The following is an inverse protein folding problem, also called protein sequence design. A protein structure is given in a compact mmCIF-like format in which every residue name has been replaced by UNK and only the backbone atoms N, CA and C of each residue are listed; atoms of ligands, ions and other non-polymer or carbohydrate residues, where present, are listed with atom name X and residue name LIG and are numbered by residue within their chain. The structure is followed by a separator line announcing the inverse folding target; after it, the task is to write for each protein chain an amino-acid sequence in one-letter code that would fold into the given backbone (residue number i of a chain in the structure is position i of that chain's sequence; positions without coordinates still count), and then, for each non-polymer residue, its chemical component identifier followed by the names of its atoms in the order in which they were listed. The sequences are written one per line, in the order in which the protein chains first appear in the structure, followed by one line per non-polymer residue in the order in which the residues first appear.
data_IF_630444226904
#
_entry.id   IF_630444226904
#
_cell.length_a   1.000
_cell.length_b   1.000
_cell.length_c   1.000
_cell.angle_alpha   90.00
_cell.angle_beta   90.00
_cell.angle_gamma   90.00
#
_symmetry.space_group_name_H-M   'P 1'
#
loop_
_entity.id
_entity.type
_entity.pdbx_description
1 polymer ?
#
# COMPACT_ATOMS: atom_id res chain seq x y z
N UNK A 1 22.69 -19.64 -9.50
CA UNK A 1 21.65 -17.91 -9.86
C UNK A 1 20.00 -18.34 -9.29
N UNK A 2 19.73 -18.21 -8.57
CA UNK A 2 18.47 -18.78 -8.57
C UNK A 2 17.29 -17.82 -9.52
N UNK A 3 16.48 -18.11 -10.51
CA UNK A 3 16.01 -17.31 -11.65
C UNK A 3 14.57 -16.51 -10.12
N UNK A 4 14.29 -15.43 -10.75
CA UNK A 4 13.52 -14.47 -10.05
C UNK A 4 12.44 -14.40 -11.45
N UNK A 5 11.09 -14.51 -10.94
CA UNK A 5 10.28 -13.94 -11.90
C UNK A 5 9.64 -12.77 -11.38
N UNK A 6 10.12 -12.04 -11.33
CA UNK A 6 9.25 -10.18 -11.58
C UNK A 6 8.61 -10.10 -12.13
N UNK A 7 7.26 -10.33 -11.83
CA UNK A 7 5.85 -10.15 -12.93
C UNK A 7 5.69 -8.92 -13.05
N UNK A 8 6.11 -8.19 -12.06
CA UNK A 8 5.73 -6.46 -12.29
C UNK A 8 7.10 -5.59 -11.52
N UNK A 9 7.92 -4.24 -11.81
CA UNK A 9 8.95 -3.88 -11.51
C UNK A 9 8.05 -2.14 -11.89
N UNK A 10 8.47 -1.39 -10.71
CA UNK A 10 8.17 0.31 -11.19
C UNK A 10 9.45 0.96 -10.84
N UNK A 11 9.43 1.98 -11.49
CA UNK A 11 10.74 2.76 -11.25
C UNK A 11 10.28 3.90 -10.62
N UNK A 12 11.14 4.13 -9.48
CA UNK A 12 10.33 5.34 -8.09
C UNK A 12 12.24 5.66 -7.91
N UNK A 13 11.95 7.29 -8.01
CA UNK A 13 13.04 7.81 -7.29
C UNK A 13 13.51 8.00 -5.92
N UNK A 14 14.89 7.43 -5.39
CA UNK A 14 15.03 7.18 -3.72
C UNK A 14 15.01 8.51 -3.34
N UNK A 15 14.38 8.56 -2.45
CA UNK A 15 14.63 9.23 -1.03
C UNK A 15 15.85 9.05 0.06
N UNK A 16 16.01 8.37 0.08
CA UNK A 16 17.38 8.25 1.06
C UNK A 16 18.53 6.96 0.58
N UNK A 17 18.95 6.24 1.09
CA UNK A 17 20.32 5.15 0.88
C UNK A 17 18.93 3.87 1.09
N UNK A 18 19.13 3.66 -0.18
CA UNK A 18 18.24 2.05 -0.63
C UNK A 18 19.29 1.00 -0.41
N UNK A 19 19.34 -0.01 0.22
CA UNK A 19 20.29 -1.33 0.34
C UNK A 19 19.15 -2.72 -0.84
N UNK A 20 20.10 -2.87 -1.54
CA UNK A 20 19.64 -4.08 -2.70
C UNK A 20 18.92 -5.22 -1.71
N UNK A 21 18.21 -5.45 -2.23
CA UNK A 21 16.76 -6.94 -1.67
C UNK A 21 16.00 -6.22 -0.11
N UNK A 22 15.96 -5.08 0.07
CA UNK A 22 15.62 -4.30 0.76
C UNK A 22 13.88 -4.19 0.56
N UNK A 23 13.02 -4.28 1.51
CA UNK A 23 11.43 -3.31 1.31
C UNK A 23 11.88 -2.20 1.24
N UNK A 24 10.62 -1.27 0.11
CA UNK A 24 10.81 0.16 -0.13
C UNK A 24 9.64 0.79 0.63
N UNK A 25 9.27 2.26 1.20
CA UNK A 25 8.60 2.68 1.26
C UNK A 25 7.78 3.44 0.22
N UNK A 26 6.84 3.83 0.44
CA UNK A 26 6.00 4.82 -0.78
C UNK A 26 6.39 5.75 -0.79
N UNK A 27 7.13 6.06 0.04
CA UNK A 27 8.08 7.74 -0.08
C UNK A 27 9.60 7.44 -0.60
N UNK A 28 9.59 6.22 -0.88
CA UNK A 28 10.98 6.18 -1.60
C UNK A 28 11.94 5.83 -1.24
N UNK A 29 11.81 5.57 0.75
CA UNK A 29 13.07 5.19 1.52
C UNK A 29 13.13 3.31 1.70
N UNK A 30 14.08 3.22 2.04
CA UNK A 30 14.14 1.86 2.85
C UNK A 30 13.38 2.10 3.94
N UNK A 31 12.88 0.68 4.12
CA UNK A 31 12.10 0.49 5.26
C UNK A 31 13.03 0.10 7.01
N UNK A 32 12.67 1.25 7.80
CA UNK A 32 13.18 1.00 9.00
C UNK A 32 12.47 1.36 10.26
N UNK A 33 11.24 1.03 9.99
CA UNK A 33 9.90 0.14 11.02
C UNK A 33 9.73 -0.90 11.02
N UNK A 34 9.93 -1.70 11.67
CA UNK A 34 8.85 -3.25 11.34
C UNK A 34 7.39 -2.53 11.46
N UNK A 35 7.13 -3.73 10.28
CA UNK A 35 5.44 -4.08 9.71
C UNK A 35 4.89 -2.65 8.85
N UNK A 36 6.08 -1.88 8.46
CA UNK A 36 5.53 -0.88 7.65
C UNK A 36 4.91 -1.56 6.01
N UNK A 37 4.11 -0.42 5.60
CA UNK A 37 3.57 -1.21 4.22
C UNK A 37 4.82 -0.81 3.60
N UNK A 38 5.27 -1.78 2.46
CA UNK A 38 6.00 -1.51 1.43
C UNK A 38 5.37 -1.15 0.36
N UNK A 39 5.94 -0.13 -0.45
CA UNK A 39 5.75 -0.24 -2.31
C UNK A 39 6.27 -1.29 -2.66
N UNK A 40 6.98 -1.67 -2.26
CA UNK A 40 8.01 -3.26 -3.05
C UNK A 40 9.30 -3.38 -2.82
N UNK A 41 10.27 -4.08 -3.48
CA UNK A 41 11.67 -4.59 -2.98
C UNK A 41 12.53 -4.44 -4.05
N UNK A 42 13.80 -3.46 -3.43
CA UNK A 42 14.92 -3.03 -4.16
C UNK A 42 15.19 -4.08 -5.17
N UNK A 43 15.80 -4.52 -6.24
CA UNK A 43 15.93 -4.98 -7.00
C UNK A 43 17.58 -5.47 -7.30
N UNK A 44 17.80 -4.13 -7.86
CA UNK A 44 19.47 -4.55 -8.64
C UNK A 44 20.45 -3.38 -8.04
N UNK A 45 20.70 -2.55 -7.30
CA UNK A 45 21.49 -2.29 -6.27
C UNK A 45 21.39 -1.27 -5.46
N UNK A 46 22.26 -0.90 -4.56
CA UNK A 46 22.45 0.35 -3.81
C UNK A 46 22.00 1.36 -3.99
N UNK A 47 21.23 2.27 -4.04
CA UNK A 47 20.56 3.30 -4.30
C UNK A 47 21.02 4.83 -3.32
N UNK A 48 21.59 5.65 -3.94
CA UNK A 48 21.11 6.91 -2.89
C UNK A 48 20.20 8.05 -3.17
N UNK A 49 19.93 8.50 -2.85
CA UNK A 49 18.80 9.52 -2.62
C UNK A 49 19.07 10.60 -4.07
N UNK A 50 17.93 10.62 -4.78
CA UNK A 50 17.84 11.24 -6.11
C UNK A 50 17.70 9.86 -7.41
N UNK A 51 18.69 8.89 -7.08
CA UNK A 51 18.63 7.75 -7.87
C UNK A 51 17.41 7.15 -8.25
N UNK A 52 17.19 7.31 -9.48
CA UNK A 52 16.17 6.05 -9.86
C UNK A 52 16.38 4.41 -9.70
N UNK A 53 15.32 4.04 -9.27
CA UNK A 53 15.74 2.22 -8.38
C UNK A 53 14.86 1.72 -8.95
N UNK A 54 14.53 0.63 -9.56
CA UNK A 54 13.95 -0.36 -9.87
C UNK A 54 13.61 -1.13 -8.39
N UNK A 55 12.08 -1.39 -8.46
CA UNK A 55 11.39 -1.63 -6.97
C UNK A 55 10.34 -3.07 -7.92
N UNK A 56 10.51 -4.18 -7.39
CA UNK A 56 9.44 -5.17 -7.58
C UNK A 56 8.81 -5.20 -6.77
N UNK A 57 7.36 -4.96 -7.39
CA UNK A 57 5.88 -5.08 -6.84
C UNK A 57 4.97 -6.60 -6.95
N UNK A 58 5.26 -7.19 -7.92
CA UNK A 58 4.98 -8.37 -8.46
C UNK A 58 5.70 -9.59 -8.32
N UNK A 59 5.66 -10.51 -7.92
CA UNK A 59 5.97 -12.29 -8.37
C UNK A 59 6.40 -12.71 -7.58
N UNK A 60 7.86 -13.55 -7.83
CA UNK A 60 8.53 -14.17 -6.84
C UNK A 60 10.48 -13.77 -7.01
N UNK A 61 10.66 -12.89 -6.12
CA UNK A 61 11.92 -12.15 -5.90
C UNK A 61 12.94 -12.61 -4.52
N UNK A 62 14.08 -13.14 -4.47
CA UNK A 62 14.74 -13.10 -3.57
C UNK A 62 15.02 -11.66 -2.91
N UNK A 63 14.74 -12.02 -1.39
CA UNK A 63 14.43 -11.08 -0.43
C UNK A 63 15.68 -11.55 0.80
N UNK A 64 16.58 -10.30 1.32
CA UNK A 64 16.99 -10.78 2.86
C UNK A 64 16.25 -11.37 3.72
N UNK A 65 16.97 -12.26 4.49
CA UNK A 65 15.89 -12.53 5.83
C UNK A 65 16.44 -11.69 6.84
N UNK A 66 15.65 -11.27 7.54
CA UNK A 66 16.21 -10.82 9.05
C UNK A 66 16.00 -11.89 10.07
N UNK A 67 15.39 -13.44 9.95
CA UNK A 67 15.12 -14.33 10.44
C UNK A 67 14.76 -15.57 10.26
N UNK A 68 14.62 -16.42 11.00
CA UNK A 68 14.48 -17.79 10.45
C UNK A 68 12.29 -17.99 10.58
N UNK A 69 11.93 -18.66 9.40
CA UNK A 69 10.59 -19.19 8.54
C UNK A 69 10.27 -19.87 8.15
N UNK A 70 8.99 -20.20 8.38
CA UNK A 70 8.53 -21.42 7.17
C UNK A 70 8.75 -21.39 5.81
N UNK A 71 8.64 -22.46 4.89
CA UNK A 71 7.74 -21.96 3.78
C UNK A 71 6.23 -22.17 3.90
N UNK A 72 5.51 -21.33 3.20
CA UNK A 72 3.94 -20.64 3.21
C UNK A 72 3.77 -19.74 4.44
N UNK A 73 4.69 -19.36 5.02
CA UNK A 73 4.51 -18.07 5.82
C UNK A 73 4.03 -17.05 5.36
N UNK A 74 3.31 -16.30 6.19
CA UNK A 74 2.71 -14.28 5.77
C UNK A 74 4.34 -14.12 6.49
N UNK A 75 4.74 -13.19 5.22
CA UNK A 75 6.07 -12.38 6.07
C UNK A 75 5.69 -10.70 6.03
N UNK A 76 6.71 -10.49 6.50
CA UNK A 76 6.82 -8.59 6.57
C UNK A 76 8.23 -8.44 6.88
N UNK A 77 8.35 -6.72 6.79
CA UNK A 77 9.68 -6.26 6.68
C UNK A 77 9.86 -6.06 8.45
N UNK A 78 11.20 -6.56 8.44
CA UNK A 78 11.66 -5.46 9.68
C UNK A 78 12.26 -4.21 9.93
N UNK A 79 12.86 -3.55 10.87
CA UNK A 79 14.05 -2.42 11.26
C UNK A 79 14.82 -2.16 10.20
N UNK A 80 15.30 -3.29 9.62
CA UNK A 80 16.73 -3.27 8.12
C UNK A 80 15.85 -3.23 7.10
N UNK A 81 14.33 -3.88 6.66
CA UNK A 81 13.66 -3.72 5.53
C UNK A 81 14.04 -5.20 5.17
N UNK A 82 14.72 -6.25 5.61
CA UNK A 82 14.85 -7.72 5.32
C UNK A 82 13.21 -8.42 6.12
N UNK A 83 13.62 -9.43 4.97
CA UNK A 83 12.17 -10.34 5.14
C UNK A 83 11.76 -10.96 6.81
N UNK A 84 10.70 -11.19 7.97
CA UNK A 84 10.59 -11.93 8.73
C UNK A 84 9.40 -12.51 8.75
N UNK A 85 9.17 -13.21 9.83
CA UNK A 85 7.90 -14.00 10.09
C UNK A 85 6.76 -12.96 10.19
N UNK A 86 5.42 -12.71 9.76
CA UNK A 86 4.79 -11.30 10.34
C UNK A 86 4.32 -12.01 11.44
N UNK A 87 3.91 -11.12 12.27
CA UNK A 87 3.15 -10.87 13.63
C UNK A 87 2.08 -9.90 13.48
N UNK A 88 1.90 -9.36 12.73
CA UNK A 88 1.00 -8.03 12.18
C UNK A 88 1.54 -7.18 11.31
N UNK A 89 0.81 -6.35 11.28
CA UNK A 89 0.82 -4.84 10.35
C UNK A 89 0.98 -4.99 8.75
N UNK A 90 1.79 -4.29 8.39
CA UNK A 90 2.08 -4.56 6.74
C UNK A 90 2.42 -5.84 6.01
N UNK A 91 1.91 -7.05 5.79
CA UNK A 91 2.73 -7.91 5.28
C UNK A 91 3.13 -7.74 3.62
N UNK A 92 3.76 -8.12 3.41
CA UNK A 92 4.83 -8.06 2.20
C UNK A 92 4.60 -9.48 1.10
N UNK A 93 3.92 -10.68 1.39
CA UNK A 93 3.86 -11.74 0.87
C UNK A 93 3.76 -12.73 1.28
N UNK A 94 4.44 -13.74 0.75
CA UNK A 94 3.99 -15.02 1.37
C UNK A 94 5.43 -16.06 0.92
N UNK A 95 6.14 -16.21 1.64
CA UNK A 95 7.52 -16.91 1.94
C UNK A 95 6.67 -18.59 0.62
N UNK A 96 8.24 -18.46 -0.33
CA UNK A 96 8.24 -19.79 -1.11
C UNK A 96 8.98 -20.76 -0.50
N UNK A 97 10.08 -20.07 -0.25
CA UNK A 97 11.11 -21.04 0.90
C UNK A 97 11.37 -20.75 2.20
N UNK A 98 11.52 -21.74 2.87
CA UNK A 98 11.82 -21.53 4.12
C UNK A 98 13.30 -20.72 4.05
N UNK A 99 13.28 -19.85 5.96
CA UNK A 99 14.54 -18.97 6.17
C UNK A 99 15.20 -20.21 7.28
N UNK A 100 16.41 -20.25 7.21
CA UNK A 100 17.06 -20.72 8.86
C UNK A 100 17.62 -19.55 9.74
N UNK A 101 17.23 -18.50 9.18
CA UNK A 101 18.26 -17.42 9.87
C UNK A 101 18.68 -16.69 9.09
N UNK A 102 18.94 -15.09 9.65
CA UNK A 102 19.21 -13.85 8.58
C UNK A 102 19.98 -13.91 7.94
N UNK A 103 20.21 -13.26 6.69
CA UNK A 103 21.32 -12.90 5.68
C UNK A 103 20.75 -13.94 4.42
N UNK A 104 19.87 -14.75 4.90
CA UNK A 104 19.65 -15.62 3.48
C UNK A 104 18.70 -14.79 2.54
N UNK A 105 18.74 -16.09 1.33
CA UNK A 105 17.89 -15.27 0.28
C UNK A 105 16.85 -15.88 -0.36
N UNK A 106 15.82 -16.18 0.61
CA UNK A 106 14.74 -17.17 0.11
C UNK A 106 13.91 -16.36 -0.60
N UNK A 107 13.18 -17.25 -1.78
CA UNK A 107 11.91 -16.67 -2.52
C UNK A 107 10.94 -16.32 -1.94
N UNK A 108 10.29 -15.22 -2.31
CA UNK A 108 9.28 -14.69 -1.56
C UNK A 108 8.59 -14.17 -2.27
N UNK A 109 6.92 -14.70 -2.76
CA UNK A 109 5.84 -14.47 -3.64
C UNK A 109 5.15 -13.15 -3.23
N UNK A 110 5.67 -12.11 -3.55
CA UNK A 110 5.50 -10.77 -3.57
C UNK A 110 3.41 -10.51 -3.99
N UNK A 111 3.50 -10.10 -2.84
CA UNK A 111 1.60 -9.34 -3.49
C UNK A 111 1.64 -8.32 -2.69
N UNK A 112 2.96 -6.96 -2.78
CA UNK A 112 2.73 -5.69 -2.60
C UNK A 112 2.25 -5.07 -4.55
N UNK A 113 1.33 -5.33 -4.43
CA UNK A 113 1.02 -4.80 -5.72
C UNK A 113 0.07 -3.75 -5.04
N UNK A 114 1.05 -2.59 -5.25
CA UNK A 114 -0.18 -0.88 -6.28
C UNK A 114 -0.34 -1.29 -7.07
N UNK A 115 -1.55 -1.76 -7.73
CA UNK A 115 -2.03 -1.81 -8.74
C UNK A 115 -2.40 -0.39 -9.13
N UNK A 116 -1.56 0.40 -10.45
CA UNK A 116 -2.30 0.86 -10.98
C UNK A 116 -3.54 0.70 -12.02
N UNK A 117 -3.96 -0.52 -12.00
CA UNK A 117 -5.39 -1.59 -12.17
C UNK A 117 -6.20 -1.09 -10.84
N UNK A 118 -6.93 -0.04 -11.38
CA UNK A 118 -8.00 -0.13 -10.30
C UNK A 118 -9.15 -1.59 -10.11
N UNK A 119 -9.02 -2.05 -9.12
CA UNK A 119 -10.57 -2.66 -9.14
C UNK A 119 -11.61 -1.82 -8.66
N UNK A 120 -12.57 -1.64 -10.06
CA UNK A 120 -13.36 -1.26 -9.62
C UNK A 120 -14.87 -2.20 -9.70
N UNK A 121 -15.71 -1.82 -8.63
CA UNK A 121 -17.10 -2.47 -8.45
C UNK A 121 -18.02 -1.18 -9.23
N UNK A 122 -18.98 -1.47 -9.48
CA UNK A 122 -20.32 -0.48 -9.64
C UNK A 122 -21.20 -0.72 -8.27
N UNK A 123 -21.76 0.40 -8.04
CA UNK A 123 -23.01 0.06 -6.87
C UNK A 123 -23.99 1.39 -7.42
N UNK A 124 -25.17 1.27 -6.57
CA UNK A 124 -26.20 1.84 -6.66
C UNK A 124 -26.00 3.15 -5.11
N UNK A 125 -26.05 4.03 -5.59
CA UNK A 125 -25.85 5.02 -4.37
C UNK A 125 -26.94 5.45 -3.32
N UNK A 126 -26.68 5.03 -1.92
CA UNK A 126 -27.84 5.25 -1.13
C UNK A 126 -28.29 6.57 -0.85
N UNK A 127 -27.02 7.36 -1.16
CA UNK A 127 -27.50 9.13 -0.69
C UNK A 127 -26.51 9.70 -1.77
N UNK A 128 -26.99 10.94 -1.71
CA UNK A 128 -25.41 11.43 -2.73
C UNK A 128 -24.12 11.56 -2.06
N UNK A 129 -23.13 11.50 -3.31
CA UNK A 129 -22.22 10.82 -2.43
C UNK A 129 -20.97 11.50 -4.37
N UNK A 130 -19.81 12.46 -3.37
CA UNK A 130 -19.06 13.19 -4.44
C UNK A 130 -17.96 12.22 -5.07
N UNK A 131 -17.02 12.48 -6.21
CA UNK A 131 -15.76 11.76 -6.56
C UNK A 131 -15.01 12.41 -5.45
N UNK A 132 -13.97 11.21 -5.22
CA UNK A 132 -13.01 10.91 -4.30
C UNK A 132 -13.27 10.71 -3.05
N UNK A 133 -14.84 10.42 -2.58
CA UNK A 133 -15.20 10.32 -1.22
C UNK A 133 -14.98 8.95 -1.30
N UNK A 134 -14.85 8.21 0.07
CA UNK A 134 -15.36 7.31 0.94
C UNK A 134 -16.32 6.45 0.80
N UNK A 135 -16.51 5.75 0.23
CA UNK A 135 -17.88 4.79 0.25
C UNK A 135 -17.81 3.92 1.38
N UNK A 136 -19.22 3.99 2.24
CA UNK A 136 -19.88 2.60 3.48
C UNK A 136 -20.04 1.41 2.38
N UNK A 137 -20.45 0.45 3.03
CA UNK A 137 -20.73 -1.15 3.06
C UNK A 137 -22.52 -0.85 2.69
N UNK A 138 -23.09 -0.03 2.74
CA UNK A 138 -24.50 1.03 2.93
C UNK A 138 -24.63 1.01 1.22
N UNK A 139 -23.43 1.31 0.53
CA UNK A 139 -22.81 2.17 -0.42
C UNK A 139 -23.92 3.92 -0.38
N UNK A 140 -23.81 4.35 0.73
CA UNK A 140 -23.80 5.72 1.21
C UNK A 140 -22.27 6.44 1.68
N UNK A 141 -22.15 7.98 1.64
CA UNK A 141 -20.57 8.11 1.74
C UNK A 141 -20.30 7.62 3.18
N UNK A 142 -19.18 7.35 3.42
CA UNK A 142 -18.72 6.64 4.93
C UNK A 142 -18.44 7.87 5.91
N UNK A 143 -19.52 8.14 6.32
CA UNK A 143 -19.73 9.57 7.01
C UNK A 143 -19.42 9.71 8.92
N UNK A 144 -18.82 8.37 8.93
CA UNK A 144 -18.56 8.01 10.53
C UNK A 144 -16.82 7.95 10.45
N UNK A 145 -15.91 8.56 11.13
CA UNK A 145 -14.43 8.57 11.34
C UNK A 145 -14.53 7.13 11.12
N UNK A 146 -13.04 6.91 10.75
CA UNK A 146 -12.52 5.50 11.01
C UNK A 146 -14.10 4.31 10.20
N UNK A 147 -14.59 4.54 9.80
CA UNK A 147 -16.02 3.80 9.58
C UNK A 147 -14.99 3.05 8.68
N UNK A 148 -15.71 1.08 8.07
CA UNK A 148 -15.30 0.70 7.19
C UNK A 148 -15.80 0.93 6.10
N UNK A 149 -14.78 1.20 4.87
CA UNK A 149 -14.68 1.18 3.65
C UNK A 149 -14.87 0.28 2.48
N UNK A 150 -15.91 0.59 1.47
CA UNK A 150 -16.19 -0.66 0.72
C UNK A 150 -15.51 -0.34 -0.48
N UNK A 151 -14.64 1.48 -0.42
CA UNK A 151 -14.07 1.37 -1.58
C UNK A 151 -13.91 3.30 -1.64
N UNK A 152 -13.54 3.37 -2.63
CA UNK A 152 -13.42 5.38 -2.97
C UNK A 152 -14.16 5.81 -4.42
N UNK A 153 -15.16 6.90 -4.08
CA UNK A 153 -15.50 6.68 -5.58
C UNK A 153 -15.29 7.48 -6.67
N UNK A 154 -15.13 7.06 -7.81
CA UNK A 154 -14.51 7.63 -8.86
C UNK A 154 -15.22 8.71 -9.78
N UNK A 155 -16.48 8.79 -9.22
CA UNK A 155 -17.39 9.46 -9.99
C UNK A 155 -18.35 9.86 -8.88
N UNK A 156 -19.19 11.62 -9.29
CA UNK A 156 -19.98 11.74 -8.11
C UNK A 156 -21.27 11.31 -8.48
N UNK A 157 -22.45 10.66 -7.85
CA UNK A 157 -23.67 9.97 -7.94
C UNK A 157 -24.57 10.69 -6.93
N UNK A 158 -25.68 11.04 -7.44
CA UNK A 158 -27.22 10.95 -6.88
C UNK A 158 -27.33 10.09 -6.11
N UNK A 159 -28.53 9.97 -5.14
CA UNK A 159 -29.36 9.06 -4.45
C UNK A 159 -29.85 7.71 -5.72
N UNK A 160 -30.08 6.85 -5.40
CA UNK A 160 -30.03 5.73 -6.40
C UNK A 160 -29.54 6.05 -8.10
N UNK A 161 -28.54 6.66 -8.49
CA UNK A 161 -27.46 6.55 -9.44
C UNK A 161 -26.21 5.94 -9.68
N UNK A 162 -25.79 5.07 -10.83
CA UNK A 162 -24.64 4.39 -10.56
C UNK A 162 -23.23 5.11 -9.82
N UNK A 163 -23.10 4.27 -8.83
CA UNK A 163 -21.41 4.75 -8.03
C UNK A 163 -20.11 4.04 -8.97
N UNK A 164 -19.32 4.45 -9.59
CA UNK A 164 -17.81 3.63 -9.57
C UNK A 164 -17.27 3.55 -8.25
N UNK A 165 -16.58 2.33 -7.61
CA UNK A 165 -15.82 1.90 -6.45
C UNK A 165 -14.91 1.92 -6.51
N UNK A 166 -13.39 2.71 -6.62
CA UNK A 166 -12.35 2.10 -6.87
C UNK A 166 -11.91 1.35 -5.28
N UNK A 167 -12.33 0.43 -5.09
CA UNK A 167 -11.80 -0.99 -4.47
C UNK A 167 -10.59 -1.42 -3.55
N UNK A 168 -9.67 -1.22 -4.74
CA UNK A 168 -8.27 -1.93 -4.48
C UNK A 168 -7.43 -1.23 -5.61
N UNK A 169 -6.02 -0.77 -5.71
CA UNK A 169 -5.13 -0.31 -6.34
C UNK A 169 -4.77 1.53 -5.99
N UNK A 170 -4.67 2.00 -6.62
CA UNK A 170 -4.32 3.25 -6.90
C UNK A 170 -5.51 4.17 -7.15
N UNK A 171 -6.35 4.82 -6.18
CA UNK A 171 -7.74 5.48 -6.45
C UNK A 171 -7.47 6.76 -6.26
N UNK A 172 -7.90 8.13 -7.08
CA UNK A 172 -8.35 9.31 -6.71
C UNK A 172 -9.08 9.53 -5.12
N UNK A 173 -8.52 10.21 -4.15
CA UNK A 173 -9.29 10.11 -3.00
C UNK A 173 -9.08 11.39 -2.47
N UNK A 174 -10.18 12.09 -1.78
CA UNK A 174 -10.32 13.91 -1.12
C UNK A 174 -9.70 13.43 0.41
N UNK A 175 -8.62 14.47 0.44
CA UNK A 175 -8.06 14.71 1.75
C UNK A 175 -9.32 15.86 2.81
N UNK A 176 -8.91 14.75 3.32
CA UNK A 176 -9.72 15.91 5.03
C UNK A 176 -8.97 16.65 5.55
N UNK A 177 -7.47 15.98 5.48
CA UNK A 177 -6.47 16.86 6.50
C UNK A 177 -5.06 17.28 5.40
N UNK A 178 -4.06 17.31 5.87
CA UNK A 178 -2.81 17.29 4.99
C UNK A 178 -2.39 15.55 6.16
N UNK A 179 -1.45 15.26 5.08
CA UNK A 179 -1.22 13.90 5.00
C UNK A 179 0.49 13.63 4.49
N UNK A 180 1.44 12.77 5.06
CA UNK A 180 2.41 12.44 4.07
C UNK A 180 2.29 11.22 3.07
N UNK A 181 3.41 11.29 2.45
CA UNK A 181 3.74 10.05 1.70
C UNK A 181 3.85 8.92 2.71
N UNK A 182 3.08 7.86 2.05
CA UNK A 182 2.90 5.97 3.11
C UNK A 182 2.01 6.29 4.71
N UNK A 183 1.31 7.43 4.69
CA UNK A 183 0.56 7.82 5.81
C UNK A 183 -0.84 6.30 5.41
N UNK A 184 -0.94 5.89 6.46
CA UNK A 184 -2.07 5.03 6.58
C UNK A 184 -3.33 5.95 6.78
N UNK A 185 -4.44 5.90 6.34
CA UNK A 185 -5.54 6.90 6.36
C UNK A 185 -6.81 5.96 6.71
N UNK A 186 -7.61 6.60 7.34
CA UNK A 186 -8.90 6.37 8.00
C UNK A 186 -9.75 7.64 7.01
N UNK A 187 -11.37 7.51 7.09
CA UNK A 187 -12.02 8.03 6.84
C UNK A 187 -12.44 9.32 8.28
N UNK A 188 -12.68 10.45 7.69
CA UNK A 188 -12.99 11.30 8.64
C UNK A 188 -15.18 11.23 8.66
N UNK A 189 -15.53 12.59 9.17
CA UNK A 189 -16.70 12.76 9.21
C UNK A 189 -17.80 13.14 7.78
N UNK A 190 -16.77 13.68 6.79
CA UNK A 190 -17.62 13.49 5.83
C UNK A 190 -16.66 12.74 4.41
N UNK A 191 -16.34 11.15 5.00
CA UNK A 191 -15.70 10.54 3.78
C UNK A 191 -14.39 10.93 3.24
N UNK A 192 -13.87 12.03 3.36
CA UNK A 192 -12.42 12.29 3.35
C UNK A 192 -11.83 11.52 3.84
N UNK A 193 -9.99 11.17 3.63
CA UNK A 193 -9.35 10.78 4.04
C UNK A 193 -8.37 11.65 5.22
N UNK A 194 -8.17 11.26 6.38
CA UNK A 194 -7.39 11.59 6.76
C UNK A 194 -6.06 10.27 7.65
N UNK A 195 -4.88 10.93 8.39
CA UNK A 195 -4.09 10.41 8.81
C UNK A 195 -4.98 9.21 9.63
N UNK A 196 -4.71 8.09 9.87
CA UNK A 196 -5.47 6.65 10.52
C UNK A 196 -4.68 7.33 12.32
N UNK A 197 -5.73 7.18 12.98
CA UNK A 197 -5.57 7.43 14.53
C UNK A 197 -6.26 6.37 15.44
N UNK A 198 -7.59 6.00 15.45
CA UNK A 198 -8.05 4.95 16.30
C UNK A 198 -9.08 4.12 15.43
N UNK A 199 -9.54 4.79 13.87
CA UNK A 199 -10.34 4.37 12.85
C UNK A 199 -9.61 2.85 12.62
N UNK A 200 -10.39 2.35 11.12
CA UNK A 200 -10.27 1.27 10.35
C UNK A 200 -8.99 1.73 9.60
N UNK A 201 -8.30 1.17 9.20
CA UNK A 201 -7.24 1.23 7.98
C UNK A 201 -8.15 1.31 6.67
N UNK A 202 -8.68 2.76 5.77
CA UNK A 202 -8.80 2.52 4.49
C UNK A 202 -7.94 2.35 3.34
N UNK A 203 -6.83 2.94 3.39
CA UNK A 203 -5.83 3.46 2.16
C UNK A 203 -4.50 3.66 2.81
N UNK A 204 -3.32 3.43 1.90
CA UNK A 204 -2.13 4.29 2.57
C UNK A 204 -1.92 5.12 1.31
N UNK A 205 -0.99 6.57 1.56
CA UNK A 205 -1.02 7.79 0.97
C UNK A 205 0.13 7.14 0.19
N UNK A 206 -0.53 7.16 -1.24
CA UNK A 206 0.48 7.44 -2.52
C UNK A 206 1.28 8.78 -2.74
N UNK A 207 0.49 9.99 -2.74
CA UNK A 207 0.70 10.72 -2.63
C UNK A 207 1.00 11.90 -1.68
N UNK A 208 1.38 12.97 -1.10
CA UNK A 208 1.06 13.32 0.35
C UNK A 208 0.31 14.39 -0.42
N UNK A 209 -0.71 15.42 0.90
CA UNK A 209 -1.52 15.98 1.10
C UNK A 209 -0.94 17.55 1.85
N UNK A 210 -1.28 18.70 1.43
CA UNK A 210 -0.79 19.53 2.12
C UNK A 210 -1.69 20.45 2.66
N UNK A 211 -2.64 20.03 2.69
CA UNK A 211 -4.40 20.41 2.76
C UNK A 211 -5.74 19.51 2.89
N UNK A 212 -6.40 19.75 3.09
CA UNK A 212 -7.87 19.30 2.91
C UNK A 212 -8.21 19.29 1.71
N UNK A 213 -9.63 18.61 1.58
CA UNK A 213 -10.02 18.94 -0.01
C UNK A 213 -9.51 18.83 -1.39
N UNK A 214 -8.09 18.41 -1.41
CA UNK A 214 -6.86 17.70 -2.24
C UNK A 214 -7.28 16.26 -2.81
N UNK A 215 -7.60 16.30 -4.44
CA UNK A 215 -7.47 15.02 -4.84
C UNK A 215 -5.91 14.21 -4.71
N UNK A 216 -5.74 13.07 -4.30
CA UNK A 216 -4.66 12.66 -4.17
C UNK A 216 -4.55 11.03 -4.72
N UNK A 217 -3.49 10.60 -5.13
CA UNK A 217 -3.35 9.40 -5.56
C UNK A 217 -3.17 8.30 -3.81
N UNK A 218 -3.63 7.62 -3.53
CA UNK A 218 -4.15 6.61 -2.75
C UNK A 218 -4.04 4.83 -2.50
N UNK A 219 -3.33 4.44 -2.12
CA UNK A 219 -3.60 2.99 -2.25
C UNK A 219 -4.99 2.10 -1.67
N UNK A 220 -5.68 1.84 -2.05
CA UNK A 220 -6.93 0.75 -1.33
C UNK A 220 -6.30 -0.37 -0.94
N UNK A 221 -7.06 -0.87 0.25
CA UNK A 221 -6.86 -2.15 0.29
C UNK A 221 -7.69 -3.00 -0.10
#
# INVERSE_FOLDING_TARGET
MKTHLAAQLISLVATGVIRKWRGVTFAGAEITVPGTFARGIAMDAAAASGDQIAVATLGEVPVESGGSFDAGAIVAFDDEGRVVESNGGGPCGLAVEASTGAGQFPLIRLSLVPSVNQIIETATAAADIDAGQAVGFDNGPANVAGEAVKGIALNAALTGEVVFLCRGGSCPATSGAAYAIGAQLETDNQGRLITLDTGRLAAVANEAATAADQTKSVFVK
#
